data_IF_548556146825
#
_entry.id   IF_548556146825
#
_cell.length_a   1.000
_cell.length_b   1.000
_cell.length_c   1.000
_cell.angle_alpha   90.00
_cell.angle_beta   90.00
_cell.angle_gamma   90.00
#
_symmetry.space_group_name_H-M   'P 1'
#
loop_
_entity.id
_entity.type
_entity.pdbx_description
1 polymer ?
#
# COMPACT_ATOMS: atom_id res chain seq x y z
N UNK A 1 0.61 25.09 4.58
CA UNK A 1 1.88 24.68 5.05
C UNK A 1 2.18 22.70 5.29
N UNK A 2 2.99 22.26 4.40
CA UNK A 2 3.02 21.07 4.00
C UNK A 2 4.12 20.14 5.32
N UNK A 3 3.29 19.12 5.69
CA UNK A 3 4.50 18.80 6.63
C UNK A 3 4.67 16.93 6.02
N UNK A 4 5.99 16.75 6.68
CA UNK A 4 6.24 14.71 6.64
C UNK A 4 6.48 14.42 8.01
N UNK A 5 5.97 13.37 7.99
CA UNK A 5 6.38 12.89 9.53
C UNK A 5 7.54 12.54 9.34
N UNK A 6 8.25 11.52 8.07
CA UNK A 6 9.48 11.06 7.93
C UNK A 6 10.78 11.50 8.47
N UNK A 7 10.20 13.15 8.26
CA UNK A 7 11.30 13.94 8.57
C UNK A 7 11.70 14.05 9.65
N UNK A 8 11.27 13.39 10.51
CA UNK A 8 11.54 13.69 12.39
C UNK A 8 12.16 12.70 13.10
N UNK A 9 12.82 11.17 12.34
CA UNK A 9 12.94 10.38 12.42
C UNK A 9 14.18 10.01 11.34
N UNK A 10 15.17 9.04 12.13
CA UNK A 10 16.30 8.89 11.45
C UNK A 10 16.58 7.86 10.09
N UNK A 11 16.46 7.94 9.12
CA UNK A 11 16.50 6.72 8.19
C UNK A 11 16.74 5.65 8.60
N UNK A 12 15.93 4.73 7.92
CA UNK A 12 16.73 3.40 8.41
C UNK A 12 15.68 3.16 10.06
N UNK A 13 15.43 3.45 10.49
CA UNK A 13 15.01 3.56 11.90
C UNK A 13 13.82 2.65 11.81
N UNK A 14 12.79 2.09 12.88
CA UNK A 14 11.81 1.02 12.75
C UNK A 14 10.79 2.64 12.96
N UNK A 15 11.22 3.14 13.33
CA UNK A 15 10.07 4.57 13.41
C UNK A 15 9.97 5.60 12.05
N UNK A 16 11.04 5.93 11.26
CA UNK A 16 11.18 6.04 9.88
C UNK A 16 10.00 4.80 8.48
N UNK A 17 10.03 3.98 8.71
CA UNK A 17 9.32 3.31 8.45
C UNK A 17 8.17 3.23 8.47
N UNK A 18 7.46 3.59 9.60
CA UNK A 18 6.21 3.02 9.89
C UNK A 18 5.70 4.41 9.37
N UNK A 19 6.61 5.52 9.26
CA UNK A 19 5.43 6.81 8.89
C UNK A 19 5.87 7.46 7.57
N UNK A 20 6.52 6.55 6.37
CA UNK A 20 7.43 6.54 5.50
C UNK A 20 6.16 7.20 4.34
N UNK A 21 6.41 7.99 3.78
CA UNK A 21 4.87 8.64 2.87
C UNK A 21 4.31 9.08 3.39
N UNK A 22 4.50 9.27 4.93
CA UNK A 22 2.70 9.93 5.25
C UNK A 22 3.62 11.68 5.07
N UNK A 23 1.84 12.18 4.92
CA UNK A 23 2.39 13.59 4.57
C UNK A 23 0.91 14.43 5.11
N UNK A 24 0.97 15.62 5.62
CA UNK A 24 -0.09 16.37 6.38
C UNK A 24 -0.17 17.64 5.46
N UNK A 25 -1.26 17.76 4.35
CA UNK A 25 -1.45 19.00 4.29
C UNK A 25 -2.52 19.89 5.17
N UNK A 26 -1.52 21.09 5.89
CA UNK A 26 -2.19 22.23 6.98
C UNK A 26 -3.18 23.16 6.60
N UNK A 27 -4.38 23.39 6.39
CA UNK A 27 -4.80 24.46 5.61
C UNK A 27 -5.15 24.77 6.86
N UNK A 28 -4.38 25.95 7.15
CA UNK A 28 -4.19 27.27 8.39
C UNK A 28 -5.58 28.10 8.73
N UNK A 29 -5.26 29.13 7.01
CA UNK A 29 -5.92 30.15 6.78
C UNK A 29 -7.37 29.81 5.57
N UNK A 30 -8.53 29.64 5.72
CA UNK A 30 -9.39 30.00 4.63
C UNK A 30 -10.37 30.64 4.54
N UNK A 31 -10.52 31.28 3.81
CA UNK A 31 -11.42 33.51 3.91
C UNK A 31 -12.69 32.77 4.11
N UNK A 32 -13.70 31.56 3.42
CA UNK A 32 -14.97 31.04 2.99
C UNK A 32 -14.95 29.25 3.70
N UNK A 33 -14.32 29.22 4.22
CA UNK A 33 -14.35 27.28 4.28
C UNK A 33 -13.81 27.14 5.76
N UNK A 34 -13.63 25.06 5.82
CA UNK A 34 -13.16 24.96 7.11
C UNK A 34 -11.03 24.93 6.81
N UNK A 35 -11.28 25.11 8.19
CA UNK A 35 -9.25 25.31 8.50
C UNK A 35 -9.75 23.63 8.44
N UNK A 36 -7.94 22.98 8.59
CA UNK A 36 -7.47 21.39 9.07
C UNK A 36 -7.08 20.77 8.44
N UNK A 37 -6.93 19.92 8.53
CA UNK A 37 -5.59 18.80 7.75
C UNK A 37 -6.17 17.87 6.86
N UNK A 38 -5.37 17.45 5.98
CA UNK A 38 -5.20 16.33 4.91
C UNK A 38 -4.58 15.64 4.48
N UNK A 39 -4.82 14.18 4.62
CA UNK A 39 -3.77 13.13 4.64
C UNK A 39 -3.49 13.15 3.21
N UNK A 40 -2.34 12.85 3.25
CA UNK A 40 -1.51 12.92 1.49
C UNK A 40 -0.59 11.75 2.05
N UNK A 41 -0.36 11.26 0.73
CA UNK A 41 0.75 10.24 0.43
C UNK A 41 1.84 11.04 -0.18
N UNK A 42 2.75 11.01 0.16
CA UNK A 42 4.13 11.27 -0.84
C UNK A 42 4.85 10.30 -1.18
N UNK A 43 4.80 10.77 -2.82
CA UNK A 43 5.91 9.44 -3.82
C UNK A 43 7.24 9.90 -4.25
N UNK A 44 8.21 9.59 -3.35
CA UNK A 44 9.46 10.21 -3.43
C UNK A 44 10.04 9.70 -4.79
N UNK A 45 9.41 9.00 -5.27
CA UNK A 45 10.17 8.35 -7.02
C UNK A 45 9.52 9.43 -7.93
N UNK A 46 8.43 10.16 -7.49
CA UNK A 46 8.17 10.97 -8.73
C UNK A 46 7.82 12.26 -8.05
N UNK A 47 8.13 13.25 -6.90
CA UNK A 47 8.27 14.03 -6.21
C UNK A 47 6.53 14.75 -6.32
N UNK A 48 6.01 14.10 -5.81
CA UNK A 48 4.18 13.20 -6.01
C UNK A 48 3.70 13.49 -4.59
N UNK A 49 2.59 14.21 -4.67
CA UNK A 49 1.57 14.45 -3.23
C UNK A 49 0.52 13.51 -4.07
N UNK A 50 -0.15 12.06 -3.37
CA UNK A 50 -1.47 11.99 -4.11
C UNK A 50 -2.49 11.91 -2.95
N UNK A 51 -3.74 12.51 -2.96
CA UNK A 51 -4.84 11.69 -1.78
C UNK A 51 -4.49 10.79 -0.88
N UNK A 52 -4.32 10.33 0.03
CA UNK A 52 -4.65 9.15 0.56
C UNK A 52 -5.98 8.42 0.46
N UNK A 53 -5.51 7.50 -0.22
CA UNK A 53 -6.83 6.70 -0.79
C UNK A 53 -7.54 5.97 0.80
N UNK A 54 -8.42 6.33 0.77
CA UNK A 54 -8.99 5.11 1.94
C UNK A 54 -8.49 3.44 2.39
N UNK A 55 -8.83 2.96 0.77
CA UNK A 55 -8.86 1.66 0.16
C UNK A 55 -7.62 1.20 0.56
N UNK A 56 -7.75 0.06 1.64
CA UNK A 56 -6.77 -0.68 2.13
C UNK A 56 -6.47 -1.32 1.04
N UNK A 57 -5.12 -1.62 0.97
CA UNK A 57 -4.10 -2.22 0.00
C UNK A 57 -4.58 -4.05 0.51
N UNK A 58 -5.09 -4.76 -0.38
CA UNK A 58 -5.27 -6.06 -0.01
C UNK A 58 -3.87 -6.84 0.67
N UNK A 59 -4.04 -6.94 1.67
CA UNK A 59 -2.80 -7.44 3.06
C UNK A 59 -2.15 -8.28 1.64
N UNK A 60 -0.96 -8.24 1.86
CA UNK A 60 -0.05 -9.51 0.60
C UNK A 60 -0.83 -10.37 1.16
N UNK A 61 -0.96 -11.16 0.17
CA UNK A 61 -1.19 -12.56 0.46
C UNK A 61 0.11 -13.27 0.63
N UNK A 62 0.35 -13.61 1.56
CA UNK A 62 1.35 -14.30 2.24
C UNK A 62 2.03 -15.63 0.95
N UNK A 63 2.90 -14.93 0.13
CA UNK A 63 3.38 -15.85 -0.71
C UNK A 63 4.53 -17.02 -0.31
N UNK A 64 3.99 -17.59 0.85
CA UNK A 64 4.78 -18.84 1.42
C UNK A 64 3.46 -19.91 1.24
N UNK A 65 3.26 -20.99 0.43
CA UNK A 65 3.18 -21.80 0.24
C UNK A 65 3.14 -22.45 -0.75
N UNK A 66 3.61 -22.15 -1.87
CA UNK A 66 3.29 -23.17 -3.36
C UNK A 66 4.55 -24.15 -2.87
N UNK A 67 4.59 -25.06 -1.92
CA UNK A 67 5.26 -26.21 -1.87
C UNK A 67 4.20 -26.99 -2.82
N UNK A 68 4.99 -27.81 -3.86
CA UNK A 68 4.25 -28.81 -4.89
C UNK A 68 4.35 -30.12 -4.16
N UNK A 69 3.32 -30.54 -4.71
CA UNK A 69 2.72 -32.04 -4.63
C UNK A 69 2.64 -31.94 -6.15
N UNK A 70 2.86 -32.71 -7.32
CA UNK A 70 3.34 -34.35 -6.98
C UNK A 70 2.69 -35.34 -6.60
N UNK A 71 2.52 -35.69 -8.36
CA UNK A 71 1.66 -37.24 -8.92
C UNK A 71 0.45 -37.70 -8.26
N UNK A 72 -0.10 -37.86 -9.51
CA UNK A 72 -1.07 -38.17 -9.92
C UNK A 72 -1.12 -38.99 -10.82
N UNK A 73 -1.31 -41.00 -10.71
CA UNK A 73 -0.97 -41.15 -12.04
C UNK A 73 -2.39 -41.74 -12.92
N UNK A 74 -1.92 -42.12 -14.05
CA UNK A 74 -3.69 -41.66 -15.25
C UNK A 74 -4.06 -43.07 -14.74
N UNK A 75 -5.38 -43.08 -15.32
CA UNK A 75 -6.39 -43.90 -15.91
C UNK A 75 -6.57 -43.57 -17.03
N UNK A 76 -6.62 -44.41 -18.18
CA UNK A 76 -7.01 -44.64 -19.46
C UNK A 76 -8.94 -45.33 -19.19
N UNK A 77 -9.39 -45.13 -20.86
CA UNK A 77 -10.43 -46.10 -21.09
C UNK A 77 -11.94 -44.94 -20.48
N UNK A 78 -12.68 -44.99 -21.74
CA UNK A 78 -12.69 -45.33 -22.74
C UNK A 78 -14.06 -44.21 -23.95
N UNK A 79 -13.79 -44.20 -24.81
CA UNK A 79 -15.15 -43.11 -25.60
C UNK A 79 -16.11 -44.58 -26.18
N UNK A 80 -17.40 -44.42 -25.70
CA UNK A 80 -18.08 -45.45 -26.76
C UNK A 80 -19.22 -44.76 -27.34
N UNK A 81 -19.57 -45.10 -28.21
CA UNK A 81 -19.99 -44.75 -29.66
C UNK A 81 -21.25 -44.01 -30.35
N UNK A 82 -20.82 -43.37 -31.77
CA UNK A 82 -21.58 -43.08 -32.12
C UNK A 82 -21.78 -42.02 -32.23
#
# INVERSE_FOLDING_TARGET
ILHREEMRHQQGSEAYEKVKGKANLIIAKQRNGPVGRIPLTWLWKYTRFTPASPREAPTSVPTDDYQGAGAVAGDQEAEPPF
#
